data_IF_066682175327
#
_entry.id   IF_066682175327
#
_cell.length_a   1.000
_cell.length_b   1.000
_cell.length_c   1.000
_cell.angle_alpha   90.00
_cell.angle_beta   90.00
_cell.angle_gamma   90.00
#
_symmetry.space_group_name_H-M   'P 1'
#
loop_
_entity.id
_entity.type
_entity.pdbx_description
1 polymer ?
#
# COMPACT_ATOMS: atom_id res chain seq x y z
N UNK A 1 8.58 -5.97 15.08
CA UNK A 1 7.92 -5.35 14.25
C UNK A 1 6.76 -5.52 13.91
N UNK A 2 6.07 -4.74 12.83
CA UNK A 2 4.99 -4.72 12.07
C UNK A 2 5.61 -4.82 10.89
N UNK A 3 4.78 -5.62 9.92
CA UNK A 3 4.84 -5.54 8.40
C UNK A 3 4.10 -4.37 7.70
N UNK A 4 5.73 -3.78 7.24
CA UNK A 4 5.33 -2.30 6.31
C UNK A 4 4.87 -2.55 5.01
N UNK A 5 3.56 -1.74 4.83
CA UNK A 5 3.36 -1.91 3.20
C UNK A 5 3.09 -0.50 2.71
N UNK A 6 3.83 -0.08 1.75
CA UNK A 6 3.24 1.49 0.98
C UNK A 6 2.22 1.21 0.23
N UNK A 7 1.08 1.99 0.37
CA UNK A 7 0.01 2.26 -0.79
C UNK A 7 -0.27 3.21 -1.35
N UNK A 8 0.29 2.96 -2.82
CA UNK A 8 0.53 4.00 -3.71
C UNK A 8 -1.02 4.73 -3.92
N UNK A 9 -1.80 5.34 -3.19
CA UNK A 9 -2.84 6.18 -3.78
C UNK A 9 -3.20 7.30 -4.31
N UNK A 10 -4.62 7.25 -4.73
CA UNK A 10 -4.38 8.50 -6.05
C UNK A 10 -5.92 9.07 -5.47
N UNK A 11 -6.42 10.06 -4.93
CA UNK A 11 -7.43 10.53 -4.69
C UNK A 11 -8.38 10.51 -5.84
N UNK A 12 -7.88 9.97 -7.05
CA UNK A 12 -9.05 10.25 -8.27
C UNK A 12 -9.24 8.68 -8.37
N UNK A 13 -8.56 7.82 -7.88
CA UNK A 13 -8.78 6.64 -8.33
C UNK A 13 -9.75 6.05 -7.18
N UNK A 14 -11.25 5.37 -8.03
CA UNK A 14 -11.83 4.96 -7.10
C UNK A 14 -12.14 3.89 -6.39
N UNK A 15 -10.56 2.79 -6.99
CA UNK A 15 -10.24 1.18 -6.09
C UNK A 15 -9.22 2.29 -4.49
N UNK A 16 -8.44 2.89 -5.10
CA UNK A 16 -7.70 3.74 -4.40
C UNK A 16 -8.55 3.44 -2.51
N UNK A 17 -9.84 4.78 -3.49
CA UNK A 17 -10.78 5.55 -2.69
C UNK A 17 -11.54 4.54 -2.31
N UNK A 18 -11.81 3.48 -2.45
CA UNK A 18 -12.52 2.00 -1.77
C UNK A 18 -11.49 1.46 -0.31
N UNK A 19 -10.51 1.02 -1.01
CA UNK A 19 -9.15 0.74 0.00
C UNK A 19 -8.78 1.87 1.02
N UNK A 20 -9.28 3.07 1.23
CA UNK A 20 -9.11 4.06 2.00
C UNK A 20 -10.42 3.73 2.60
N UNK A 21 -11.52 3.70 2.53
CA UNK A 21 -12.92 3.42 3.17
C UNK A 21 -12.38 2.03 4.56
N UNK A 22 -12.31 1.39 3.25
CA UNK A 22 -12.38 -0.01 4.12
C UNK A 22 -11.42 -0.21 5.40
N UNK A 23 -10.31 0.55 4.97
CA UNK A 23 -9.04 0.35 6.47
C UNK A 23 -9.47 1.97 7.52
N UNK A 24 -10.27 2.68 6.99
CA UNK A 24 -11.35 3.69 7.99
C UNK A 24 -11.92 2.81 8.55
N UNK A 25 -13.06 2.16 7.98
CA UNK A 25 -14.04 1.91 9.15
C UNK A 25 -13.91 0.36 9.62
N UNK A 26 -12.52 -0.32 8.76
CA UNK A 26 -12.64 -2.00 10.00
C UNK A 26 -11.34 -1.50 10.39
N UNK A 27 -10.51 -0.54 10.36
CA UNK A 27 -8.98 -0.78 10.84
C UNK A 27 -8.24 -1.70 10.08
N UNK A 28 -6.54 -1.16 10.61
CA UNK A 28 -5.58 -2.56 9.96
C UNK A 28 -5.20 -3.84 10.95
N UNK A 29 -5.21 -4.91 9.87
CA UNK A 29 -4.81 -5.72 11.42
C UNK A 29 -3.83 -6.22 11.84
N UNK A 30 -3.53 -6.78 13.06
CA UNK A 30 -2.57 -6.82 13.91
C UNK A 30 -1.44 -7.18 13.14
N UNK A 31 -0.40 -6.46 13.00
CA UNK A 31 1.27 -6.57 12.69
C UNK A 31 1.11 -6.40 11.49
N UNK A 32 0.52 -5.39 10.94
CA UNK A 32 -0.10 -4.68 9.65
C UNK A 32 0.68 -3.27 9.40
N UNK A 33 1.35 -2.32 9.28
CA UNK A 33 1.87 -1.42 9.00
C UNK A 33 1.22 -0.34 7.78
N UNK A 34 0.37 0.23 7.51
CA UNK A 34 0.16 0.53 5.70
C UNK A 34 0.57 2.13 5.99
N UNK A 35 1.27 2.57 5.02
CA UNK A 35 1.76 4.16 4.96
C UNK A 35 0.91 4.11 3.81
N UNK A 36 0.21 5.72 3.61
CA UNK A 36 -0.55 5.84 2.34
C UNK A 36 0.33 7.22 1.85
N UNK A 37 0.77 6.50 0.62
CA UNK A 37 1.94 7.26 0.00
C UNK A 37 1.20 7.97 -1.33
N UNK A 38 1.04 8.93 -1.58
CA UNK A 38 0.36 9.99 -2.88
C UNK A 38 1.20 9.35 -4.07
N UNK A 39 0.35 9.16 -5.06
CA UNK A 39 0.92 8.64 -6.14
C UNK A 39 1.11 9.69 -6.98
N UNK A 40 0.55 10.20 -6.79
CA UNK A 40 0.44 11.96 -8.45
C UNK A 40 2.10 12.36 -7.39
N UNK A 41 2.27 12.82 -6.37
CA UNK A 41 3.43 13.64 -6.09
C UNK A 41 4.81 12.80 -5.62
N UNK A 42 4.66 11.72 -4.87
CA UNK A 42 5.87 11.18 -4.72
C UNK A 42 5.87 10.04 -5.80
N UNK A 43 7.18 10.97 -6.81
CA UNK A 43 7.58 10.11 -8.14
C UNK A 43 8.40 9.54 -7.44
N UNK A 44 9.48 10.08 -6.53
CA UNK A 44 10.98 9.55 -6.71
C UNK A 44 10.85 8.31 -5.88
N UNK A 45 9.52 7.95 -5.25
CA UNK A 45 8.87 6.87 -4.22
C UNK A 45 8.58 5.41 -5.30
N UNK A 46 8.00 6.11 -6.14
CA UNK A 46 7.48 5.24 -7.62
C UNK A 46 8.68 5.03 -8.71
N UNK A 47 9.72 5.48 -8.75
CA UNK A 47 10.65 5.20 -9.50
C UNK A 47 11.85 4.15 -8.53
N UNK A 48 11.78 4.34 -6.94
CA UNK A 48 12.96 3.32 -6.44
C UNK A 48 11.85 2.27 -6.59
N UNK A 49 10.91 1.60 -6.20
CA UNK A 49 10.15 0.64 -6.36
C UNK A 49 9.30 0.18 -7.51
N UNK A 50 9.70 1.12 -8.89
CA UNK A 50 9.33 0.52 -9.75
C UNK A 50 7.56 0.92 -10.21
N UNK A 51 7.09 1.87 -9.42
CA UNK A 51 5.56 1.82 -9.55
C UNK A 51 4.94 2.67 -10.47
N UNK A 52 4.25 2.30 -11.46
CA UNK A 52 4.06 2.73 -12.63
C UNK A 52 2.70 3.19 -12.42
N UNK A 53 1.67 2.45 -11.68
CA UNK A 53 0.16 2.62 -11.70
C UNK A 53 -0.12 2.56 -10.37
N UNK A 54 -1.57 3.54 -10.25
CA UNK A 54 -2.09 3.38 -8.90
C UNK A 54 -2.74 2.98 -8.39
N UNK A 55 -3.01 2.49 -6.98
CA UNK A 55 -3.71 0.91 -6.37
C UNK A 55 -2.46 -0.15 -6.21
N UNK A 56 -1.05 0.14 -6.56
CA UNK A 56 -0.34 -0.51 -6.06
C UNK A 56 0.24 -0.99 -4.15
N UNK A 57 0.52 -1.70 -4.17
CA UNK A 57 1.44 -1.86 -2.96
C UNK A 57 2.46 -2.42 -2.85
N UNK A 58 3.19 -1.87 -2.11
CA UNK A 58 5.13 -2.19 -1.79
C UNK A 58 5.04 -2.74 -0.34
N UNK A 59 5.57 -3.72 0.29
CA UNK A 59 5.82 -4.81 1.02
C UNK A 59 7.60 -4.14 1.12
N UNK A 60 8.23 -3.62 2.18
CA UNK A 60 9.40 -3.04 2.40
C UNK A 60 9.70 -3.54 3.89
N UNK A 61 11.26 -3.83 3.84
CA UNK A 61 11.78 -4.17 4.99
C UNK A 61 12.16 -3.46 5.84
N UNK A 62 13.02 -3.52 7.05
CA UNK A 62 13.36 -2.20 7.88
C UNK A 62 14.36 -1.15 7.34
N UNK A 63 14.88 -2.11 6.24
CA UNK A 63 16.19 -0.89 4.98
C UNK A 63 15.68 -0.27 3.95
N UNK A 64 14.10 -0.42 3.97
CA UNK A 64 13.52 0.07 2.97
C UNK A 64 13.65 -0.34 1.97
N UNK A 65 14.07 -2.38 1.89
CA UNK A 65 14.21 -2.86 0.68
C UNK A 65 12.68 -3.38 -0.15
N UNK A 66 12.59 -3.60 -1.08
CA UNK A 66 10.93 -3.89 -1.37
C UNK A 66 11.49 -5.80 -1.15
N UNK A 67 10.42 -6.10 -0.31
CA UNK A 67 10.15 -8.03 -0.69
C UNK A 67 8.82 -8.19 -1.09
N UNK A 68 7.84 -7.50 -1.17
CA UNK A 68 6.88 -8.18 -3.00
C UNK A 68 6.04 -6.61 -3.00
N UNK A 69 5.10 -7.04 -4.21
CA UNK A 69 5.07 -6.10 -5.12
C UNK A 69 3.71 -6.16 -5.63
N UNK A 70 2.20 -5.82 -5.55
CA UNK A 70 0.82 -6.48 -5.89
C UNK A 70 0.04 -5.37 -6.15
N UNK A 71 -1.06 -5.69 -6.99
CA UNK A 71 -2.27 -4.65 -7.05
C UNK A 71 -3.66 -5.31 -6.65
N UNK A 72 -4.25 -4.55 -6.23
CA UNK A 72 -5.83 -4.88 -6.59
C UNK A 72 -6.37 -5.21 -5.01
N UNK A 73 -5.51 -5.51 -3.83
CA UNK A 73 -6.28 -5.32 -2.55
C UNK A 73 -7.22 -4.29 -2.25
N UNK A 74 -8.33 -4.74 -1.73
CA UNK A 74 -9.09 -3.27 -1.16
C UNK A 74 -9.15 -3.26 0.28
N UNK A 75 -8.92 -4.90 1.29
CA UNK A 75 -9.79 -4.31 2.65
C UNK A 75 -7.79 -4.41 3.51
N UNK A 76 -7.79 -4.18 4.68
CA UNK A 76 -6.49 -4.33 5.50
C UNK A 76 -6.33 -5.75 5.29
N UNK A 77 -7.10 -7.00 5.47
CA UNK A 77 -6.66 -7.98 5.53
C UNK A 77 -6.27 -8.83 3.94
N UNK A 78 -7.24 -8.15 3.03
CA UNK A 78 -6.69 -8.34 1.94
C UNK A 78 -5.50 -8.15 1.12
N UNK A 79 -4.71 -6.75 1.74
CA UNK A 79 -3.13 -6.16 2.38
C UNK A 79 -2.40 -7.50 2.61
N UNK A 80 -3.18 -7.53 3.76
CA UNK A 80 -1.99 -8.41 4.87
C UNK A 80 -1.71 -10.28 3.69
N UNK A 81 -3.02 -10.83 3.79
CA UNK A 81 -2.46 -11.64 2.73
C UNK A 81 -1.86 -12.32 1.96
N UNK A 82 -1.47 -10.68 1.03
CA UNK A 82 -0.33 -10.72 0.18
C UNK A 82 1.06 -10.44 0.62
N UNK A 83 1.56 -10.43 2.09
CA UNK A 83 2.41 -10.01 2.57
C UNK A 83 3.74 -11.22 2.63
N UNK A 84 4.69 -11.19 2.91
CA UNK A 84 5.34 -12.52 2.75
C UNK A 84 6.33 -12.38 4.37
#
# INVERSE_FOLDING_TARGET
GTKVVYFFHASWCPTCRATEKAIEEDGIPAGLTVVKVDFDSETDLRKTYGVTQQHTFVQVDEDGDELATWTGSITGADIKAETV
#
